data_IF_678147505154
#
_entry.id   IF_678147505154
#
_cell.length_a   1.000
_cell.length_b   1.000
_cell.length_c   1.000
_cell.angle_alpha   90.00
_cell.angle_beta   90.00
_cell.angle_gamma   90.00
#
_symmetry.space_group_name_H-M   'P 1'
#
loop_
_entity.id
_entity.type
_entity.pdbx_description
1 polymer ?
#
# COMPACT_ATOMS: atom_id res chain seq x y z
N UNK A 1 -13.93 8.70 -8.04
CA UNK A 1 -14.64 8.90 -7.00
C UNK A 1 -15.89 8.12 -6.53
N UNK A 2 -16.51 8.54 -5.33
CA UNK A 2 -17.62 7.63 -5.22
C UNK A 2 -18.43 7.56 -5.65
N UNK A 3 -18.93 7.85 -7.05
CA UNK A 3 -20.02 7.62 -8.41
C UNK A 3 -19.44 6.25 -8.92
N UNK A 4 -17.74 6.27 -8.63
CA UNK A 4 -17.56 5.25 -9.84
C UNK A 4 -17.07 6.13 -11.29
N UNK A 5 -16.93 7.34 -10.93
CA UNK A 5 -16.48 8.34 -11.88
C UNK A 5 -15.05 8.75 -11.92
N UNK A 6 -14.27 8.64 -13.17
CA UNK A 6 -12.85 9.71 -13.50
C UNK A 6 -13.73 11.18 -13.02
N UNK A 7 -12.44 11.71 -12.33
CA UNK A 7 -12.08 12.90 -12.49
C UNK A 7 -11.29 13.64 -13.63
N UNK A 8 -12.20 14.81 -14.39
CA UNK A 8 -11.56 14.98 -14.79
C UNK A 8 -11.02 16.21 -15.08
N UNK A 9 -11.78 16.81 -14.40
CA UNK A 9 -11.84 18.35 -14.08
C UNK A 9 -12.55 18.70 -11.99
N UNK A 10 -11.87 19.45 -11.55
CA UNK A 10 -12.12 20.42 -9.86
C UNK A 10 -13.21 21.45 -10.45
N UNK A 11 -14.05 21.51 -10.01
CA UNK A 11 -15.07 22.11 -9.54
C UNK A 11 -14.40 23.74 -9.42
N UNK A 12 -14.59 24.98 -9.76
CA UNK A 12 -13.73 26.00 -9.09
C UNK A 12 -14.29 26.53 -7.92
N UNK A 13 -15.11 25.94 -7.13
CA UNK A 13 -15.42 26.10 -5.74
C UNK A 13 -14.79 25.38 -4.88
N UNK A 14 -14.05 24.33 -4.79
CA UNK A 14 -13.37 23.46 -4.23
C UNK A 14 -11.84 23.95 -3.40
N UNK A 15 -11.95 25.25 -3.39
CA UNK A 15 -10.65 25.52 -3.13
C UNK A 15 -10.39 26.77 -2.13
N UNK A 16 -11.65 26.41 -1.04
CA UNK A 16 -11.82 27.94 -0.51
C UNK A 16 -11.00 26.98 1.00
N UNK A 17 -10.27 26.56 1.63
CA UNK A 17 -9.51 25.94 2.64
C UNK A 17 -8.69 25.02 2.54
N UNK A 18 -7.29 24.64 2.85
CA UNK A 18 -6.65 23.34 2.43
C UNK A 18 -6.97 22.05 4.10
N UNK A 19 -7.16 22.58 4.70
CA UNK A 19 -8.48 21.84 5.71
C UNK A 19 -9.66 20.80 4.62
N UNK A 20 -9.79 21.46 3.62
CA UNK A 20 -10.77 20.51 2.63
C UNK A 20 -10.44 20.11 1.94
N UNK A 21 -8.81 19.92 1.61
CA UNK A 21 -8.35 19.06 0.50
C UNK A 21 -8.34 17.74 1.05
N UNK A 22 -8.18 17.18 2.01
CA UNK A 22 -8.26 15.86 2.66
C UNK A 22 -9.74 15.96 2.45
N UNK A 23 -10.82 16.59 2.89
CA UNK A 23 -12.18 16.13 2.75
C UNK A 23 -12.74 15.47 1.30
N UNK A 24 -12.34 16.60 0.27
CA UNK A 24 -12.03 17.13 -1.03
C UNK A 24 -12.25 15.35 -1.66
N UNK A 25 -10.80 14.99 -1.50
CA UNK A 25 -10.38 13.93 -1.65
C UNK A 25 -10.38 12.57 -0.63
N UNK A 26 -11.58 12.51 -0.24
CA UNK A 26 -11.51 11.09 0.94
C UNK A 26 -12.14 10.04 -0.28
N UNK A 27 -12.64 10.37 -1.06
CA UNK A 27 -13.24 9.12 -2.05
C UNK A 27 -12.09 8.74 -3.25
N UNK A 28 -11.30 9.68 -3.52
CA UNK A 28 -10.29 9.76 -4.66
C UNK A 28 -9.17 8.25 -4.43
N UNK A 29 -9.56 7.46 -5.53
CA UNK A 29 -8.56 6.27 -5.33
C UNK A 29 -7.69 6.86 -7.12
N UNK A 30 -6.47 5.87 -6.85
CA UNK A 30 -5.72 5.83 -7.56
C UNK A 30 -4.25 6.41 -7.19
N UNK A 31 -3.81 6.61 -8.18
CA UNK A 31 -2.19 7.12 -7.89
C UNK A 31 -2.00 8.45 -8.19
N UNK A 32 -1.97 9.49 -7.56
CA UNK A 32 -1.83 11.13 -8.11
C UNK A 32 -1.37 11.93 -6.81
N UNK A 33 -0.95 13.18 -7.56
CA UNK A 33 -0.27 14.50 -6.50
C UNK A 33 -1.11 15.45 -7.11
N UNK A 34 -1.40 16.13 -5.79
CA UNK A 34 -2.52 17.74 -6.45
C UNK A 34 -1.48 18.61 -5.49
N UNK A 35 -1.27 19.30 -6.27
CA UNK A 35 -0.84 21.26 -5.91
C UNK A 35 -2.05 22.19 -5.70
N UNK A 36 -1.80 22.39 -4.96
CA UNK A 36 -3.01 24.10 -4.68
C UNK A 36 -1.67 25.01 -4.23
N UNK A 37 -1.98 25.93 -5.25
CA UNK A 37 -1.43 27.24 -5.60
C UNK A 37 -2.44 28.55 -5.22
N UNK A 38 -1.60 29.56 -3.98
CA UNK A 38 -2.45 30.58 -4.12
C UNK A 38 -1.67 31.97 -3.62
N UNK A 39 -1.33 32.54 -4.83
CA UNK A 39 -0.41 33.45 -4.83
C UNK A 39 1.08 33.13 -4.64
N UNK A 40 1.48 33.38 -3.75
CA UNK A 40 3.38 32.86 -3.87
C UNK A 40 3.00 31.24 -2.61
N UNK A 41 2.30 30.84 -2.28
CA UNK A 41 1.79 29.88 -1.60
C UNK A 41 1.69 28.71 -2.22
N UNK A 42 2.32 27.55 -2.08
CA UNK A 42 2.39 26.30 -2.21
C UNK A 42 1.80 24.92 -1.12
N UNK A 43 0.35 24.65 -1.65
CA UNK A 43 0.34 23.29 -0.65
C UNK A 43 0.85 22.08 -1.72
N UNK A 44 0.96 20.79 -1.20
CA UNK A 44 0.66 19.57 -1.86
C UNK A 44 0.24 18.73 -0.78
N UNK A 45 -0.67 17.68 -1.52
CA UNK A 45 -0.60 16.34 -0.70
C UNK A 45 -0.74 15.17 -1.83
N UNK A 46 -0.38 13.87 -1.71
CA UNK A 46 -0.49 12.40 -2.85
C UNK A 46 -2.00 11.86 -2.23
N UNK A 47 -1.43 10.79 -3.16
CA UNK A 47 -3.23 9.83 -2.90
C UNK A 47 -3.31 9.07 -1.43
N UNK A 48 -4.24 8.62 -1.23
CA UNK A 48 -3.87 7.87 0.17
C UNK A 48 -2.61 7.48 1.12
N UNK A 49 -2.07 6.66 0.43
CA UNK A 49 -1.29 5.66 0.89
C UNK A 49 0.28 6.52 -0.16
N UNK A 50 0.36 7.31 -0.61
CA UNK A 50 1.95 8.06 -1.03
C UNK A 50 2.02 7.56 -2.12
N UNK A 51 1.87 6.63 -2.96
CA UNK A 51 1.82 5.63 -4.15
C UNK A 51 2.54 6.42 -5.51
N UNK A 52 2.12 7.40 -5.86
CA UNK A 52 2.65 8.39 -6.52
C UNK A 52 3.57 9.38 -5.80
N UNK A 53 4.78 8.98 -5.97
CA UNK A 53 5.60 9.78 -4.66
C UNK A 53 5.86 11.11 -4.78
N UNK A 54 6.06 12.34 -3.83
CA UNK A 54 6.53 13.01 -4.11
C UNK A 54 7.31 13.56 -3.11
N UNK A 55 8.58 13.91 -3.79
CA UNK A 55 10.25 14.47 -2.66
C UNK A 55 10.10 16.33 -2.98
N UNK A 56 10.76 16.69 -1.95
CA UNK A 56 10.22 17.94 -1.30
C UNK A 56 11.93 18.32 -1.14
N UNK A 57 12.29 19.79 -1.55
CA UNK A 57 13.74 20.09 -1.06
C UNK A 57 14.12 21.81 -1.27
N UNK A 58 14.04 22.97 0.13
CA UNK A 58 14.42 24.32 -0.65
C UNK A 58 13.16 24.47 -1.42
N UNK A 59 11.78 24.46 -1.16
CA UNK A 59 10.51 24.83 -2.02
C UNK A 59 10.76 24.14 -3.27
N UNK A 60 12.09 23.35 -4.18
CA UNK A 60 11.19 22.40 -5.40
C UNK A 60 11.19 21.36 -5.12
N UNK A 61 9.97 20.93 -6.20
CA UNK A 61 9.54 19.63 -5.86
C UNK A 61 9.47 18.30 -6.79
N UNK A 62 9.39 17.62 -6.70
CA UNK A 62 9.89 16.48 -7.75
C UNK A 62 9.33 14.82 -7.53
N UNK A 63 9.27 14.42 -8.82
CA UNK A 63 8.45 12.88 -8.33
C UNK A 63 9.74 11.77 -8.17
N UNK A 64 10.93 11.92 -8.48
CA UNK A 64 12.07 11.28 -7.45
C UNK A 64 12.92 12.29 -6.93
N UNK A 65 13.56 11.99 -6.16
CA UNK A 65 14.79 12.29 -4.74
C UNK A 65 15.59 13.21 -5.80
N UNK A 66 16.31 12.15 -6.91
CA UNK A 66 17.74 12.79 -7.63
C UNK A 66 17.63 13.79 -8.27
N UNK A 67 16.13 14.09 -8.43
CA UNK A 67 15.43 15.82 -9.89
C UNK A 67 15.92 16.28 -8.60
N UNK A 68 15.17 16.86 -7.98
CA UNK A 68 15.14 17.99 -6.62
C UNK A 68 16.71 17.57 -6.12
N UNK A 69 17.24 16.95 -5.83
CA UNK A 69 18.85 17.03 -5.59
C UNK A 69 19.67 17.50 -6.54
N UNK A 70 19.40 17.53 -8.12
CA UNK A 70 20.08 18.25 -8.95
C UNK A 70 19.76 19.21 -9.04
N UNK A 71 18.23 20.39 -8.80
CA UNK A 71 17.72 21.08 -9.00
C UNK A 71 18.17 21.69 -7.92
N UNK A 72 18.44 21.90 -6.66
CA UNK A 72 18.97 22.05 -5.31
C UNK A 72 20.96 22.16 -5.62
N UNK A 73 21.37 21.64 -6.32
CA UNK A 73 22.56 21.11 -5.75
C UNK A 73 23.12 20.65 -4.34
N UNK A 74 21.96 19.32 -4.02
CA UNK A 74 22.17 18.85 -2.69
C UNK A 74 23.02 17.85 -2.72
N UNK A 75 24.15 17.77 -1.71
CA UNK A 75 24.60 16.36 -1.60
C UNK A 75 24.42 15.29 -1.52
N UNK A 76 24.94 14.30 -1.52
CA UNK A 76 24.26 12.99 -1.00
C UNK A 76 24.87 12.28 0.38
N UNK A 77 23.52 12.01 1.26
CA UNK A 77 23.69 11.69 2.63
C UNK A 77 24.09 10.48 2.82
N UNK A 78 25.27 10.55 3.30
CA UNK A 78 26.64 9.47 3.55
C UNK A 78 25.81 8.38 4.53
N UNK A 79 25.40 8.99 5.70
CA UNK A 79 24.23 7.70 6.43
C UNK A 79 23.24 6.94 5.71
N UNK A 80 22.59 7.65 5.06
CA UNK A 80 21.56 7.21 4.20
C UNK A 80 22.12 5.72 3.05
N UNK A 81 23.28 6.28 2.47
CA UNK A 81 23.86 5.56 1.39
C UNK A 81 24.26 4.12 2.45
N UNK A 82 25.07 4.36 3.43
CA UNK A 82 25.65 3.42 4.34
C UNK A 82 24.73 2.20 4.99
N UNK A 83 23.07 3.09 5.21
CA UNK A 83 22.42 2.54 5.40
C UNK A 83 21.42 1.29 5.12
N UNK A 84 21.26 1.56 3.15
CA UNK A 84 20.92 1.06 2.46
C UNK A 84 21.94 -0.05 1.97
N UNK A 85 23.12 -0.16 1.68
CA UNK A 85 24.16 -0.83 1.80
C UNK A 85 24.00 -2.58 3.10
N UNK A 86 24.14 -1.32 3.83
CA UNK A 86 23.58 -2.02 5.02
C UNK A 86 22.31 -3.29 4.96
N UNK A 87 21.57 -2.38 4.83
CA UNK A 87 20.13 -3.39 4.34
C UNK A 87 20.18 -4.47 3.21
N UNK A 88 20.87 -4.30 2.55
CA UNK A 88 20.96 -4.72 1.28
C UNK A 88 21.92 -6.25 1.79
N UNK A 89 22.80 -6.33 2.46
CA UNK A 89 24.11 -6.82 2.93
C UNK A 89 23.43 -8.41 3.93
N UNK A 90 22.81 -7.71 4.47
CA UNK A 90 21.81 -8.47 6.13
C UNK A 90 20.42 -9.08 5.08
N UNK A 91 20.21 -9.07 3.95
CA UNK A 91 18.90 -9.43 3.41
C UNK A 91 17.78 -8.86 3.88
N UNK A 92 17.31 -7.38 3.77
CA UNK A 92 16.77 -6.79 4.43
C UNK A 92 15.71 -6.54 3.22
N UNK A 93 14.40 -6.36 3.13
CA UNK A 93 13.78 -5.56 2.68
C UNK A 93 14.35 -3.65 2.21
N UNK A 94 14.94 -3.90 1.67
CA UNK A 94 15.51 -2.39 1.27
C UNK A 94 14.49 -1.00 0.92
N UNK A 95 14.17 -0.41 1.80
CA UNK A 95 13.88 0.92 1.62
C UNK A 95 14.20 2.24 2.52
N UNK A 96 14.32 3.25 2.34
CA UNK A 96 14.71 4.03 3.42
C UNK A 96 13.70 4.32 4.41
N UNK A 97 13.93 4.62 5.55
CA UNK A 97 12.98 4.90 6.86
C UNK A 97 12.49 5.98 6.52
N UNK A 98 11.13 5.85 6.26
CA UNK A 98 10.15 6.91 6.51
C UNK A 98 10.49 8.32 5.39
N UNK A 99 10.51 9.13 5.83
CA UNK A 99 11.08 10.14 4.95
C UNK A 99 12.34 10.51 4.21
N UNK A 100 13.00 9.52 4.73
CA UNK A 100 14.31 9.59 4.80
C UNK A 100 14.55 9.53 2.27
N UNK A 101 15.59 10.52 2.44
CA UNK A 101 15.90 10.20 1.03
C UNK A 101 17.28 9.80 0.98
N UNK A 102 18.03 9.39 -0.26
CA UNK A 102 19.77 9.44 -0.07
C UNK A 102 20.68 10.83 -0.41
N UNK A 103 19.98 12.28 0.06
CA UNK A 103 20.34 13.39 -0.27
C UNK A 103 19.93 14.07 0.86
N UNK A 104 20.93 14.78 1.44
CA UNK A 104 21.08 16.00 2.60
C UNK A 104 19.73 16.97 2.15
N UNK A 105 18.90 17.27 2.99
CA UNK A 105 17.58 18.15 2.94
C UNK A 105 16.63 17.69 2.12
N UNK A 106 16.45 16.85 1.28
CA UNK A 106 15.38 16.34 0.73
C UNK A 106 14.84 15.67 1.32
N UNK A 107 13.43 15.20 1.70
CA UNK A 107 12.49 14.68 1.99
C UNK A 107 11.24 14.20 1.19
N UNK A 108 10.92 12.95 1.80
CA UNK A 108 9.95 12.17 0.66
C UNK A 108 8.44 12.96 1.39
N UNK A 109 7.09 13.69 1.08
CA UNK A 109 5.93 13.78 1.52
C UNK A 109 4.96 11.86 2.26
N UNK A 110 4.92 12.16 3.10
CA UNK A 110 4.95 10.78 3.62
C UNK A 110 3.42 10.66 3.40
N UNK A 111 2.98 9.01 2.97
CA UNK A 111 1.33 9.41 3.16
C UNK A 111 0.35 9.93 4.41
N UNK A 112 -1.02 10.03 4.45
CA UNK A 112 -1.51 10.99 5.35
C UNK A 112 -1.03 12.38 6.03
N UNK A 113 -0.01 12.43 4.98
CA UNK A 113 0.80 14.16 5.42
C UNK A 113 0.10 15.29 4.51
N UNK A 114 0.31 16.44 4.47
CA UNK A 114 -0.01 17.75 3.37
C UNK A 114 1.04 18.71 3.51
N UNK A 115 1.79 18.86 3.03
CA UNK A 115 2.97 19.86 2.65
C UNK A 115 1.92 21.41 2.34
N UNK A 116 1.86 22.21 3.40
CA UNK A 116 1.16 23.62 3.31
C UNK A 116 2.70 24.65 3.75
N UNK A 117 3.33 25.54 3.02
CA UNK A 117 3.55 26.98 2.69
C UNK A 117 4.72 26.58 3.70
N UNK A 118 6.09 25.20 3.42
CA UNK A 118 7.25 25.00 3.74
C UNK A 118 6.55 24.09 5.47
N UNK A 119 5.48 23.81 5.81
CA UNK A 119 5.17 23.02 6.71
C UNK A 119 4.88 21.47 6.53
N UNK A 120 5.10 20.66 6.74
CA UNK A 120 4.61 19.13 6.81
C UNK A 120 3.55 18.91 8.15
N UNK A 121 2.48 18.41 7.88
CA UNK A 121 1.52 17.69 9.05
C UNK A 121 0.95 16.93 8.90
N UNK A 122 0.52 15.86 9.64
CA UNK A 122 -0.77 14.73 9.49
C UNK A 122 -1.87 15.05 9.20
N UNK A 123 -2.55 14.62 8.49
CA UNK A 123 -3.97 14.92 7.75
C UNK A 123 -4.51 14.20 9.58
N UNK A 124 -5.65 15.29 9.83
CA UNK A 124 -6.27 14.46 10.89
C UNK A 124 -7.19 14.05 10.28
N UNK A 125 -8.27 12.93 10.50
CA UNK A 125 -9.47 11.98 10.00
C UNK A 125 -10.14 13.15 10.57
N UNK A 126 -11.16 13.08 9.76
CA UNK A 126 -12.76 13.51 9.98
C UNK A 126 -13.83 12.28 10.23
N UNK A 127 -14.32 12.40 11.21
CA UNK A 127 -14.98 10.90 11.60
C UNK A 127 -16.07 10.81 10.94
N UNK A 128 -16.36 10.87 9.48
CA UNK A 128 -17.93 10.64 8.47
C UNK A 128 -18.39 9.35 8.89
N UNK A 129 -17.78 8.35 9.12
CA UNK A 129 -18.52 7.00 9.80
C UNK A 129 -18.34 6.80 10.95
N UNK A 130 -18.19 7.54 11.86
CA UNK A 130 -18.12 7.09 13.47
C UNK A 130 -19.39 6.30 14.00
N UNK A 131 -19.47 5.78 14.38
CA UNK A 131 -20.88 5.28 14.97
C UNK A 131 -21.46 4.42 14.07
N UNK A 132 -20.98 4.36 12.98
CA UNK A 132 -21.75 3.04 11.44
C UNK A 132 -21.74 1.70 12.08
N UNK A 133 -22.47 1.14 12.43
CA UNK A 133 -23.05 -0.23 12.34
C UNK A 133 -22.41 -1.00 11.37
N UNK A 134 -21.39 -2.33 12.36
CA UNK A 134 -20.49 -3.08 11.49
C UNK A 134 -21.40 -3.57 9.79
N UNK A 135 -22.62 -3.64 9.58
CA UNK A 135 -23.29 -4.74 8.18
C UNK A 135 -23.22 -3.44 7.27
N UNK A 136 -23.65 -2.42 8.24
CA UNK A 136 -23.49 -0.88 7.60
C UNK A 136 -22.17 -0.67 6.61
N UNK A 137 -21.10 -1.21 7.34
CA UNK A 137 -19.73 -0.73 7.16
C UNK A 137 -19.08 -1.97 6.26
N UNK A 138 -19.38 -3.04 6.26
CA UNK A 138 -19.32 -4.32 5.08
C UNK A 138 -19.92 -3.77 3.90
N UNK A 139 -21.20 -3.87 4.18
CA UNK A 139 -21.89 -2.68 2.63
C UNK A 139 -20.93 -1.98 2.18
N UNK A 140 -20.56 -1.12 2.90
CA UNK A 140 -20.51 0.34 2.28
C UNK A 140 -18.73 0.58 1.58
N UNK A 141 -17.85 -0.79 2.38
CA UNK A 141 -16.42 -1.20 1.89
C UNK A 141 -16.75 -1.92 0.56
N UNK A 142 -17.46 -2.51 0.61
CA UNK A 142 -17.48 -3.66 -0.87
C UNK A 142 -18.50 -2.80 -1.95
N UNK A 143 -18.80 -1.81 -1.40
CA UNK A 143 -19.59 -0.86 -2.96
C UNK A 143 -18.15 0.18 -3.17
N UNK A 144 -17.65 0.52 -2.23
CA UNK A 144 -16.31 1.77 -2.37
C UNK A 144 -15.69 0.86 -3.16
N UNK A 145 -15.88 -0.23 -2.96
CA UNK A 145 -14.35 -1.35 -3.71
C UNK A 145 -15.07 -1.69 -5.12
N UNK A 146 -15.95 -1.54 -5.44
CA UNK A 146 -16.94 -1.81 -6.82
C UNK A 146 -16.91 -0.51 -7.56
N UNK A 147 -17.23 0.89 -7.12
CA UNK A 147 -17.20 1.85 -7.18
C UNK A 147 -15.67 2.46 -7.86
N UNK A 148 -14.48 2.18 -7.17
CA UNK A 148 -13.01 2.22 -7.58
C UNK A 148 -13.03 1.50 -8.79
N UNK A 149 -13.11 0.24 -8.68
CA UNK A 149 -12.49 -0.22 -10.08
C UNK A 149 -13.28 -0.14 -11.24
N UNK A 150 -14.87 0.55 -10.94
CA UNK A 150 -15.69 1.11 -12.11
C UNK A 150 -14.41 2.37 -12.77
N UNK A 151 -14.15 2.88 -11.80
CA UNK A 151 -13.79 4.10 -12.13
C UNK A 151 -12.31 4.02 -12.90
N UNK A 152 -11.60 3.14 -12.32
CA UNK A 152 -10.68 2.31 -12.88
C UNK A 152 -10.85 2.00 -14.50
N UNK A 153 -11.73 1.17 -14.59
CA UNK A 153 -12.35 1.07 -15.35
C UNK A 153 -12.66 2.13 -16.93
N UNK A 154 -13.01 3.17 -16.54
CA UNK A 154 -13.31 4.00 -17.07
C UNK A 154 -12.54 4.94 -17.70
N UNK A 155 -11.16 4.83 -17.19
CA UNK A 155 -9.76 5.68 -17.88
C UNK A 155 -8.87 4.22 -18.78
N UNK A 156 -8.97 2.91 -18.67
CA UNK A 156 -8.50 1.86 -18.97
C UNK A 156 -8.71 0.60 -18.96
N UNK A 157 -8.40 -0.50 -19.82
CA UNK A 157 -8.66 -1.95 -19.54
C UNK A 157 -8.05 -2.39 -18.32
N UNK A 158 -8.16 -3.50 -17.50
CA UNK A 158 -7.73 -4.07 -16.08
C UNK A 158 -7.03 -4.95 -16.15
N UNK A 159 -6.25 -5.45 -16.05
CA UNK A 159 -5.29 -6.87 -15.88
C UNK A 159 -5.06 -6.98 -13.95
N UNK A 160 -5.96 -7.65 -13.54
CA UNK A 160 -6.48 -8.29 -12.32
C UNK A 160 -5.30 -9.46 -11.96
N UNK A 161 -4.61 -8.86 -10.51
CA UNK A 161 -3.60 -10.02 -10.58
C UNK A 161 -4.61 -11.26 -9.41
N UNK A 162 -4.64 -12.35 -9.04
CA UNK A 162 -5.24 -13.12 -8.84
C UNK A 162 -4.14 -13.80 -7.73
N UNK A 163 -4.00 -14.41 -6.26
CA UNK A 163 -3.69 -15.45 -6.01
C UNK A 163 -4.60 -16.09 -4.98
N UNK A 164 -3.89 -16.89 -4.47
CA UNK A 164 -4.82 -17.61 -3.16
C UNK A 164 -5.04 -17.14 -2.27
N UNK A 165 -4.49 -15.20 -2.27
CA UNK A 165 -5.04 -14.89 -0.92
C UNK A 165 -5.96 -14.11 -0.48
N UNK A 166 -6.59 -12.99 0.47
CA UNK A 166 -7.45 -12.36 1.23
C UNK A 166 -7.98 -11.39 -0.27
N UNK A 167 -6.91 -10.69 -0.07
CA UNK A 167 -6.43 -9.31 -1.04
C UNK A 167 -7.30 -8.91 -2.47
N UNK A 168 -6.14 -10.05 -3.15
CA UNK A 168 -6.72 -10.02 -4.39
C UNK A 168 -8.09 -11.00 -4.78
N UNK A 169 -8.31 -11.74 -3.91
CA UNK A 169 -9.90 -11.79 -3.94
C UNK A 169 -10.97 -11.04 -3.42
N UNK A 170 -10.81 -10.27 -2.94
CA UNK A 170 -11.82 -8.92 -2.67
C UNK A 170 -11.85 -8.04 -3.67
N UNK A 171 -10.33 -7.71 -4.50
CA UNK A 171 -10.53 -7.22 -5.87
C UNK A 171 -11.23 -7.75 -6.67
N UNK A 172 -11.41 -9.01 -7.68
CA UNK A 172 -11.49 -10.24 -7.85
C UNK A 172 -13.35 -10.15 -7.97
N UNK A 173 -13.77 -9.85 -6.27
CA UNK A 173 -15.06 -9.83 -5.87
C UNK A 173 -15.96 -8.17 -6.56
N UNK A 174 -14.84 -7.22 -6.49
CA UNK A 174 -15.00 -6.04 -6.58
C UNK A 174 -14.90 -5.85 -8.21
N UNK A 175 -14.45 -6.42 -9.28
CA UNK A 175 -15.05 -7.23 -10.97
C UNK A 175 -16.11 -7.64 -11.53
N UNK A 176 -17.48 -7.58 -10.60
CA UNK A 176 -18.58 -7.94 -11.03
C UNK A 176 -18.56 -7.59 -12.51
N UNK A 177 -19.27 -6.43 -12.01
CA UNK A 177 -19.98 -5.83 -12.64
C UNK A 177 -19.55 -5.16 -14.37
N UNK A 178 -17.90 -5.64 -14.32
CA UNK A 178 -17.28 -5.45 -15.29
C UNK A 178 -16.50 -6.83 -15.93
N UNK A 179 -16.75 -7.54 -15.27
CA UNK A 179 -15.74 -9.15 -15.46
C UNK A 179 -15.63 -9.39 -16.65
N UNK A 180 -16.26 -8.92 -18.11
CA UNK A 180 -16.48 -9.52 -19.57
C UNK A 180 -15.03 -8.84 -20.54
N UNK A 181 -14.93 -7.15 -19.25
CA UNK A 181 -13.70 -6.45 -19.89
C UNK A 181 -12.69 -6.22 -19.34
N UNK A 182 -12.58 -7.64 -18.44
CA UNK A 182 -11.09 -7.59 -17.70
C UNK A 182 -10.27 -8.80 -17.46
N UNK A 183 -9.03 -8.61 -17.79
CA UNK A 183 -8.30 -9.81 -17.52
C UNK A 183 -7.70 -10.77 -16.20
N UNK A 184 -8.09 -11.49 -16.00
CA UNK A 184 -7.30 -12.12 -14.55
C UNK A 184 -6.19 -12.81 -14.64
N UNK A 185 -5.42 -12.38 -14.47
CA UNK A 185 -3.94 -12.71 -14.51
C UNK A 185 -3.19 -13.69 -13.18
N UNK A 186 -2.53 -14.51 -13.03
CA UNK A 186 -1.57 -14.67 -12.36
C UNK A 186 -0.27 -15.06 -12.93
N UNK A 187 0.82 -14.22 -12.25
CA UNK A 187 2.09 -14.62 -12.86
C UNK A 187 2.64 -15.81 -12.22
N UNK A 188 2.99 -16.74 -12.79
CA UNK A 188 3.64 -17.56 -12.76
C UNK A 188 5.55 -17.86 -12.68
N UNK A 189 5.84 -17.53 -11.63
CA UNK A 189 7.41 -17.20 -11.45
C UNK A 189 7.79 -18.91 -11.65
N UNK A 190 9.19 -19.23 -12.05
CA UNK A 190 10.05 -20.17 -12.29
C UNK A 190 9.67 -21.45 -11.34
N UNK A 191 9.58 -21.07 -10.20
CA UNK A 191 9.52 -21.91 -9.13
C UNK A 191 8.14 -22.57 -8.14
N UNK A 192 7.86 -21.58 -9.26
CA UNK A 192 5.69 -22.23 -9.20
C UNK A 192 5.37 -23.29 -9.86
N UNK A 193 5.21 -24.34 -9.64
CA UNK A 193 4.91 -25.98 -10.40
C UNK A 193 3.15 -24.89 -10.64
N UNK A 194 2.35 -26.05 -11.82
CA UNK A 194 1.07 -25.85 -11.93
C UNK A 194 0.03 -26.39 -10.55
N UNK A 195 0.91 -26.93 -10.04
CA UNK A 195 0.06 -27.38 -8.68
C UNK A 195 -0.06 -26.72 -7.45
N UNK A 196 1.00 -25.20 -7.50
CA UNK A 196 0.91 -24.67 -6.75
C UNK A 196 -0.98 -23.79 -6.49
N UNK A 197 -0.83 -23.27 -4.99
CA UNK A 197 -1.85 -23.61 -4.88
C UNK A 197 -2.65 -21.53 -5.42
N UNK A 198 -1.26 -20.98 -5.64
CA UNK A 198 -1.67 -19.77 -6.31
C UNK A 198 -1.90 -20.12 -7.88
N UNK A 199 -1.81 -21.06 -8.36
CA UNK A 199 -2.28 -21.41 -9.75
C UNK A 199 -3.69 -21.69 -9.60
N UNK A 200 -3.91 -22.99 -8.92
CA UNK A 200 -5.08 -23.44 -8.52
C UNK A 200 -5.95 -22.87 -8.37
N UNK A 201 -6.32 -21.87 -7.10
CA UNK A 201 -6.86 -21.59 -6.48
C UNK A 201 -8.08 -20.47 -7.27
N UNK A 202 -6.78 -19.44 -8.06
CA UNK A 202 -7.62 -18.65 -9.13
C UNK A 202 -8.35 -19.43 -10.11
N UNK A 203 -7.57 -20.53 -10.43
CA UNK A 203 -8.39 -21.31 -11.59
C UNK A 203 -9.43 -21.72 -11.56
N UNK A 204 -9.49 -21.91 -10.03
CA UNK A 204 -11.23 -22.85 -9.49
C UNK A 204 -12.31 -21.43 -9.79
N UNK A 205 -11.71 -20.11 -8.86
CA UNK A 205 -12.52 -19.24 -8.92
C UNK A 205 -13.11 -18.32 -10.01
N UNK A 206 -12.50 -18.19 -10.95
CA UNK A 206 -12.57 -17.90 -12.12
C UNK A 206 -13.48 -18.44 -12.95
N UNK A 207 -13.32 -19.81 -13.07
CA UNK A 207 -14.03 -20.67 -13.46
C UNK A 207 -15.56 -21.17 -12.66
N UNK A 208 -15.78 -20.59 -11.44
CA UNK A 208 -16.93 -20.61 -10.33
C UNK A 208 -17.52 -19.41 -10.87
N UNK A 209 -16.95 -18.14 -11.04
CA UNK A 209 -17.32 -16.93 -10.81
C UNK A 209 -17.56 -16.58 -12.32
N UNK A 210 -17.52 -17.28 -13.58
CA UNK A 210 -17.34 -16.84 -15.10
C UNK A 210 -16.36 -15.67 -15.51
N UNK A 211 -15.08 -15.99 -15.16
CA UNK A 211 -14.00 -15.09 -15.18
C UNK A 211 -12.92 -15.55 -16.18
N UNK A 212 -12.34 -14.79 -16.98
CA UNK A 212 -11.28 -15.41 -17.69
C UNK A 212 -9.85 -15.22 -17.08
N UNK A 213 -9.46 -16.82 -16.96
CA UNK A 213 -7.88 -16.48 -16.09
C UNK A 213 -7.12 -16.56 -17.36
N UNK A 214 -5.71 -16.25 -17.07
CA UNK A 214 -4.90 -16.58 -17.37
C UNK A 214 -3.26 -16.44 -16.67
N UNK A 215 -2.53 -17.68 -16.87
CA UNK A 215 -1.57 -18.46 -16.42
C UNK A 215 -0.35 -17.55 -16.85
N UNK A 216 0.56 -16.71 -16.43
CA UNK A 216 1.43 -16.07 -17.50
C UNK A 216 2.74 -16.26 -16.63
N UNK A 217 3.44 -17.48 -17.34
CA UNK A 217 4.82 -17.59 -17.06
C UNK A 217 5.65 -16.90 -17.37
N UNK A 218 6.62 -16.03 -16.06
CA UNK A 218 7.50 -15.26 -16.46
C UNK A 218 9.03 -15.56 -16.98
N UNK A 219 9.12 -14.71 -17.92
CA UNK A 219 10.36 -14.81 -18.61
C UNK A 219 11.46 -14.78 -18.14
N UNK A 220 12.76 -15.02 -18.49
CA UNK A 220 14.31 -14.73 -18.06
C UNK A 220 14.58 -13.19 -18.32
N UNK A 221 14.95 -12.30 -17.58
CA UNK A 221 15.45 -10.59 -17.47
C UNK A 221 15.90 -10.38 -19.05
N UNK A 222 15.48 -9.37 -19.88
CA UNK A 222 16.29 -9.29 -20.68
C UNK A 222 17.35 -8.13 -20.22
N UNK A 223 18.62 -7.87 -20.72
CA UNK A 223 19.26 -6.80 -20.36
C UNK A 223 19.45 -5.70 -20.22
N UNK A 224 19.14 -5.03 -21.65
CA UNK A 224 18.45 -4.19 -21.98
C UNK A 224 17.06 -3.03 -20.69
N UNK A 225 16.38 -4.13 -20.66
CA UNK A 225 15.21 -4.21 -19.93
C UNK A 225 15.64 -3.89 -17.98
N UNK A 226 17.04 -4.52 -17.77
CA UNK A 226 17.61 -4.53 -16.17
C UNK A 226 18.13 -2.54 -16.98
N UNK A 227 18.54 -2.88 -17.58
CA UNK A 227 19.12 -1.28 -17.39
C UNK A 227 18.22 -0.25 -17.76
N UNK A 228 17.23 -0.28 -18.54
CA UNK A 228 16.11 0.98 -18.79
C UNK A 228 15.49 0.77 -16.92
N UNK A 229 15.13 -0.17 -15.69
CA UNK A 229 14.96 -0.51 -14.77
C UNK A 229 15.61 0.28 -13.95
N UNK A 230 16.65 0.15 -14.05
CA UNK A 230 18.13 0.53 -13.04
C UNK A 230 18.01 2.14 -13.07
N UNK A 231 18.33 2.78 -14.52
CA UNK A 231 18.11 4.14 -14.69
C UNK A 231 16.93 5.05 -14.23
N UNK A 232 15.90 4.16 -14.47
CA UNK A 232 14.75 4.45 -14.11
C UNK A 232 14.61 4.99 -12.69
N UNK A 233 15.17 3.61 -11.24
CA UNK A 233 14.61 4.00 -10.20
C UNK A 233 16.25 4.13 -9.59
N UNK A 234 16.38 4.82 -8.17
CA UNK A 234 17.46 4.99 -7.20
C UNK A 234 17.86 3.83 -6.53
N UNK A 235 16.45 2.72 -6.63
CA UNK A 235 16.98 2.01 -5.63
C UNK A 235 16.22 0.63 -6.11
N UNK A 236 16.32 0.10 -7.31
CA UNK A 236 16.20 -1.23 -7.94
C UNK A 236 15.56 -2.40 -7.04
N UNK A 237 14.58 -2.89 -7.15
CA UNK A 237 14.32 -4.31 -6.33
C UNK A 237 14.74 -5.22 -7.23
N UNK A 238 15.50 -6.15 -7.26
CA UNK A 238 15.70 -7.45 -8.56
C UNK A 238 14.12 -7.82 -8.26
N UNK A 239 13.58 -7.95 -7.23
CA UNK A 239 12.24 -8.95 -7.37
C UNK A 239 11.51 -8.73 -8.03
N UNK A 240 11.25 -7.32 -8.32
CA UNK A 240 10.05 -7.07 -8.96
C UNK A 240 10.47 -6.32 -10.47
N UNK A 241 11.32 -6.47 -10.97
CA UNK A 241 11.63 -6.07 -12.47
C UNK A 241 11.26 -7.50 -12.65
N UNK A 242 10.98 -8.85 -13.06
CA UNK A 242 10.60 -9.67 -13.62
C UNK A 242 9.43 -9.91 -13.38
N UNK A 243 8.67 -9.04 -12.74
CA UNK A 243 6.65 -9.21 -12.22
C UNK A 243 6.86 -7.65 -13.74
N UNK A 244 7.45 -6.72 -13.67
CA UNK A 244 7.27 -5.43 -14.30
C UNK A 244 7.41 -5.86 -15.70
N UNK A 245 8.28 -6.76 -16.03
CA UNK A 245 9.00 -7.23 -17.66
C UNK A 245 7.73 -7.89 -18.37
N UNK A 246 7.21 -9.12 -17.18
CA UNK A 246 5.78 -9.27 -17.62
C UNK A 246 4.86 -8.65 -18.11
N UNK A 247 4.57 -7.63 -17.37
CA UNK A 247 3.52 -6.78 -17.88
C UNK A 247 3.61 -6.22 -19.25
N UNK A 248 4.94 -5.81 -19.24
CA UNK A 248 5.42 -6.08 -20.96
C UNK A 248 5.39 -6.88 -21.84
N UNK A 249 6.00 -7.97 -21.62
CA UNK A 249 6.10 -9.09 -22.41
C UNK A 249 4.27 -9.82 -22.63
N UNK A 250 3.40 -9.50 -22.24
CA UNK A 250 2.40 -9.98 -22.27
C UNK A 250 1.34 -8.61 -22.91
N UNK A 251 1.69 -7.91 -23.26
CA UNK A 251 0.97 -6.36 -23.71
C UNK A 251 -0.11 -5.59 -23.39
N UNK A 252 0.66 -5.54 -21.72
CA UNK A 252 -0.41 -4.97 -20.51
C UNK A 252 0.00 -3.18 -20.40
N UNK A 253 1.13 -2.99 -21.43
CA UNK A 253 1.43 -1.72 -21.01
C UNK A 253 0.84 -0.71 -20.68
N UNK A 254 -0.35 -0.51 -21.18
CA UNK A 254 -1.25 0.57 -21.78
C UNK A 254 -2.73 0.25 -20.70
N UNK A 255 -2.77 -1.28 -20.03
CA UNK A 255 -3.79 -1.07 -18.97
C UNK A 255 -3.05 -1.38 -17.24
N UNK A 256 -4.31 -1.06 -16.73
CA UNK A 256 -4.03 -0.72 -15.32
C UNK A 256 -3.65 -2.49 -14.46
N UNK A 257 -2.58 -2.73 -14.25
CA UNK A 257 -1.66 -3.62 -13.55
C UNK A 257 -2.35 -3.81 -12.32
N UNK A 258 -3.51 -4.06 -11.96
CA UNK A 258 -4.26 -3.95 -10.68
C UNK A 258 -4.34 -4.85 -9.46
N UNK A 259 -3.69 -4.66 -8.57
CA UNK A 259 -3.44 -5.45 -7.53
C UNK A 259 -4.23 -5.07 -6.03
N UNK A 260 -4.14 -6.15 -4.94
CA UNK A 260 -4.66 -6.20 -3.80
C UNK A 260 -4.08 -5.12 -2.95
N UNK A 261 -2.94 -4.91 -3.35
CA UNK A 261 -1.98 -4.29 -2.35
C UNK A 261 -2.79 -2.72 -1.49
N UNK A 262 -2.17 -2.39 -0.51
CA UNK A 262 -2.56 -1.40 0.92
C UNK A 262 -3.65 -1.88 1.31
N UNK A 263 -4.19 -3.36 1.38
CA UNK A 263 -5.34 -4.06 1.94
C UNK A 263 -4.24 -4.12 3.34
N UNK A 264 -3.28 -4.70 3.24
CA UNK A 264 -2.68 -5.34 4.47
C UNK A 264 -2.73 -4.07 5.82
N UNK A 265 -2.49 -3.21 5.80
CA UNK A 265 -3.25 -1.85 6.62
C UNK A 265 -4.49 -2.39 7.50
N UNK A 266 -5.35 -2.45 6.73
CA UNK A 266 -6.77 -3.09 7.10
C UNK A 266 -6.67 -4.37 8.17
N UNK A 267 -6.00 -5.32 7.26
CA UNK A 267 -5.53 -6.75 8.14
C UNK A 267 -4.46 -6.67 9.12
N UNK A 268 -4.86 -6.94 10.14
CA UNK A 268 -3.97 -6.43 10.97
C UNK A 268 -3.01 -8.01 10.90
N UNK A 269 -1.67 -7.88 10.41
CA UNK A 269 -0.87 -8.54 9.86
C UNK A 269 0.31 -9.25 11.39
N UNK A 270 0.64 -7.85 11.93
CA UNK A 270 1.35 -7.71 13.36
C UNK A 270 0.96 -8.38 14.33
N UNK A 271 -0.23 -8.22 14.75
CA UNK A 271 -1.11 -8.98 15.97
C UNK A 271 -1.36 -8.19 16.53
N UNK A 272 -2.00 -8.05 17.80
CA UNK A 272 -2.58 -7.45 18.78
C UNK A 272 -1.17 -6.96 20.13
N UNK A 273 -0.73 -5.35 20.11
CA UNK A 273 0.33 -4.87 20.53
C UNK A 273 -0.78 -3.26 21.35
N UNK A 274 -0.62 -3.58 23.16
CA UNK A 274 -0.47 -2.42 23.02
C UNK A 274 0.32 -1.34 23.08
N UNK A 275 0.30 -0.06 22.76
CA UNK A 275 1.01 1.50 22.51
C UNK A 275 2.15 0.93 23.36
N UNK A 276 2.04 0.99 24.45
CA UNK A 276 3.34 0.94 25.40
C UNK A 276 4.45 0.49 25.27
N UNK A 277 4.04 -1.22 24.32
CA UNK A 277 5.01 -2.25 23.95
C UNK A 277 5.55 -1.80 22.90
N UNK A 278 5.31 -1.17 21.88
CA UNK A 278 5.45 -0.42 20.68
C UNK A 278 6.98 0.49 20.63
N UNK A 279 7.97 -0.19 20.44
CA UNK A 279 8.95 1.13 20.48
C UNK A 279 9.86 0.43 18.91
N UNK A 280 10.91 1.45 18.69
CA UNK A 280 11.90 1.33 17.30
C UNK A 280 12.08 -0.18 17.10
N UNK A 281 12.74 -0.89 18.35
CA UNK A 281 12.95 -2.61 17.95
C UNK A 281 11.55 -3.15 17.31
N UNK A 282 10.22 -2.96 18.49
CA UNK A 282 9.55 -3.84 17.89
C UNK A 282 9.37 -3.59 16.39
N UNK A 283 8.76 -2.20 16.27
CA UNK A 283 8.97 -1.79 14.31
C UNK A 283 9.53 -2.32 13.50
N UNK A 284 11.14 -2.15 13.80
CA UNK A 284 12.00 -2.62 12.99
C UNK A 284 11.68 -4.08 12.69
N UNK A 285 11.29 -5.08 14.01
CA UNK A 285 11.40 -6.39 13.54
C UNK A 285 9.95 -6.61 12.73
N UNK A 286 9.25 -6.23 13.27
CA UNK A 286 7.53 -6.46 12.41
C UNK A 286 7.71 -6.09 10.90
N UNK A 287 8.53 -4.78 10.50
CA UNK A 287 8.19 -4.21 9.04
C UNK A 287 9.66 -4.51 8.64
N UNK A 288 10.40 -5.38 8.85
CA UNK A 288 11.86 -5.78 8.13
C UNK A 288 12.77 -4.35 8.14
N UNK A 289 12.94 -3.72 8.66
CA UNK A 289 13.23 -2.43 8.90
C UNK A 289 15.09 -3.03 9.58
N UNK A 290 16.05 -2.52 8.82
CA UNK A 290 17.28 -3.09 9.76
C UNK A 290 17.54 -2.31 11.03
N UNK A 291 17.71 -2.92 11.91
CA UNK A 291 17.49 -1.89 13.42
C UNK A 291 18.83 -1.50 13.64
N UNK A 292 19.48 -0.41 13.08
CA UNK A 292 20.47 0.36 13.31
C UNK A 292 20.45 2.24 14.12
N UNK A 293 21.76 2.06 14.48
CA UNK A 293 21.26 4.14 15.17
C UNK A 293 20.89 4.73 14.48
N UNK A 294 20.95 4.82 13.25
CA UNK A 294 20.45 5.18 12.20
C UNK A 294 19.18 5.13 12.36
N UNK A 295 18.16 4.22 11.84
CA UNK A 295 17.00 3.50 11.71
C UNK A 295 16.33 3.82 13.13
N UNK A 296 17.00 3.42 13.90
CA UNK A 296 16.39 3.63 15.43
C UNK A 296 16.20 5.04 15.94
N UNK A 297 16.83 6.49 15.32
CA UNK A 297 16.80 7.93 15.50
C UNK A 297 15.24 8.24 14.98
N UNK A 298 15.33 7.91 13.47
CA UNK A 298 14.47 8.48 12.79
C UNK A 298 13.17 7.68 12.99
N UNK A 299 13.11 6.61 13.07
CA UNK A 299 11.75 5.63 13.91
C UNK A 299 11.23 6.53 14.91
N UNK A 300 12.67 6.31 15.83
CA UNK A 300 11.72 7.04 17.31
C UNK A 300 11.40 8.69 17.36
N UNK A 301 11.86 9.64 16.72
CA UNK A 301 11.56 10.97 16.37
C UNK A 301 9.77 10.60 15.26
N UNK A 302 9.91 10.05 14.63
CA UNK A 302 8.33 9.75 13.87
C UNK A 302 7.66 9.04 15.31
N UNK A 303 7.73 7.98 15.99
CA UNK A 303 6.77 7.36 16.60
C UNK A 303 6.41 8.39 18.08
N UNK A 304 7.35 9.32 18.61
CA UNK A 304 6.68 10.52 19.61
C UNK A 304 5.49 10.84 19.09
N UNK A 305 6.06 11.66 17.75
CA UNK A 305 5.06 12.43 16.91
C UNK A 305 3.49 11.53 16.63
N UNK A 306 3.73 9.95 16.37
CA UNK A 306 2.77 9.06 15.76
C UNK A 306 1.85 8.83 17.29
N UNK A 307 2.78 8.61 18.28
CA UNK A 307 1.49 8.40 19.41
C UNK A 307 0.44 9.33 19.94
N UNK A 308 1.15 10.41 20.00
CA UNK A 308 0.22 11.54 19.92
C UNK A 308 -1.14 11.64 19.04
N UNK A 309 -0.97 11.38 17.48
CA UNK A 309 -1.58 11.51 17.03
C UNK A 309 -2.68 10.22 17.32
N UNK A 310 -2.19 9.14 17.26
CA UNK A 310 -2.31 8.10 17.41
C UNK A 310 -3.93 8.07 18.68
N UNK A 311 -3.44 8.23 20.06
CA UNK A 311 -3.89 8.69 20.63
C UNK A 311 -5.33 10.05 20.49
N UNK A 312 -5.22 11.02 19.84
CA UNK A 312 -6.27 11.61 19.42
C UNK A 312 -7.41 11.18 18.50
N UNK A 313 -6.80 10.30 17.48
CA UNK A 313 -7.20 9.67 16.38
C UNK A 313 -8.02 8.12 16.26
N UNK A 314 -7.48 7.51 17.26
CA UNK A 314 -8.04 6.47 17.64
C UNK A 314 -7.01 5.10 16.75
N UNK A 315 -6.82 5.30 15.30
CA UNK A 315 -5.69 4.55 14.77
C UNK A 315 -4.64 4.03 15.62
N UNK A 316 -4.36 2.77 15.20
CA UNK A 316 -3.09 1.94 16.38
C UNK A 316 -1.86 2.30 15.39
N UNK A 317 -1.03 2.70 16.17
CA UNK A 317 0.75 2.90 16.09
C UNK A 317 1.25 1.72 14.90
N UNK A 318 0.73 0.57 14.89
CA UNK A 318 1.59 -0.50 13.86
C UNK A 318 0.56 -0.53 12.82
N UNK A 319 -0.71 0.13 12.67
CA UNK A 319 -1.31 0.34 11.49
C UNK A 319 -0.68 1.60 10.61
N UNK A 320 -0.58 3.00 11.35
CA UNK A 320 -0.09 4.03 11.12
C UNK A 320 1.20 3.81 11.10
N UNK A 321 1.91 3.02 11.20
CA UNK A 321 3.77 2.63 10.68
C UNK A 321 3.37 2.05 9.56
N UNK A 322 3.16 1.00 9.22
CA UNK A 322 2.59 0.09 8.32
C UNK A 322 1.94 1.29 7.13
N UNK A 323 1.05 2.04 7.14
CA UNK A 323 0.76 3.24 6.36
C UNK A 323 1.71 3.89 5.49
N UNK A 324 2.70 5.02 6.67
CA UNK A 324 2.81 5.71 6.19
C UNK A 324 4.79 5.08 6.26
N UNK A 325 5.03 4.53 6.61
CA UNK A 325 6.44 3.42 5.93
C UNK A 325 6.44 2.48 4.94
N UNK A 326 5.68 1.72 5.06
CA UNK A 326 5.72 0.78 4.41
C UNK A 326 5.22 0.51 3.06
N UNK A 327 3.89 0.99 3.33
CA UNK A 327 3.06 1.44 1.61
C UNK A 327 4.06 3.17 1.27
N UNK A 328 4.52 3.94 2.11
CA UNK A 328 5.09 5.37 1.40
C UNK A 328 6.34 5.35 1.23
N UNK A 329 7.25 4.65 1.92
CA UNK A 329 8.24 4.29 1.43
C UNK A 329 8.48 2.87 0.62
N UNK A 330 8.46 1.65 0.89
CA UNK A 330 8.67 0.48 0.31
C UNK A 330 7.84 0.58 -1.00
N UNK A 331 6.43 0.50 -0.65
CA UNK A 331 5.85 0.01 -1.74
C UNK A 331 5.73 1.00 -2.55
N UNK A 332 5.62 2.28 -2.63
CA UNK A 332 5.41 3.15 -3.24
C UNK A 332 6.86 3.32 -4.24
N UNK A 333 8.15 2.97 -3.54
CA UNK A 333 8.88 2.61 -4.39
C UNK A 333 9.02 1.81 -5.48
N UNK A 334 8.51 0.81 -5.55
CA UNK A 334 8.30 -0.23 -5.69
C UNK A 334 7.15 0.02 -7.23
N UNK A 335 6.67 0.59 -6.81
CA UNK A 335 5.65 0.86 -7.78
C UNK A 335 5.89 2.44 -8.77
N UNK A 336 7.01 2.50 -8.34
CA UNK A 336 7.81 3.96 -9.15
C UNK A 336 8.46 3.11 -10.05
N UNK A 337 9.39 2.54 -9.60
CA UNK A 337 10.40 1.75 -10.58
C UNK A 337 8.81 0.74 -11.36
N UNK A 338 8.37 0.45 -11.42
CA UNK A 338 7.41 -0.39 -12.13
C UNK A 338 6.56 0.66 -13.24
N UNK A 339 6.60 1.87 -13.09
CA UNK A 339 6.03 3.20 -13.59
C UNK A 339 6.82 3.02 -15.65
N UNK A 340 7.83 2.28 -15.46
CA UNK A 340 9.16 1.82 -16.41
C UNK A 340 7.98 0.97 -17.76
N UNK A 341 7.58 0.93 -17.08
CA UNK A 341 6.57 -0.39 -17.79
C UNK A 341 4.69 0.56 -18.00
N UNK A 342 4.77 0.36 -17.18
CA UNK A 342 2.53 0.78 -17.02
C UNK A 342 2.39 1.13 -15.56
N UNK A 343 1.43 1.46 -15.31
CA UNK A 343 0.69 1.95 -14.02
C UNK A 343 0.20 0.58 -13.31
N UNK A 344 0.50 1.07 -12.06
CA UNK A 344 -0.35 0.16 -11.17
C UNK A 344 -1.44 0.30 -10.16
N UNK A 345 -2.60 -0.04 -10.32
CA UNK A 345 -3.82 0.50 -10.09
C UNK A 345 -4.05 -0.61 -8.51
N UNK A 346 -4.63 -0.09 -7.28
CA UNK A 346 -5.53 -0.96 -6.46
C UNK A 346 -6.42 -0.07 -5.76
N UNK A 347 -7.93 -1.01 -5.88
CA UNK A 347 -8.89 -0.41 -5.21
C UNK A 347 -8.66 0.37 -3.68
N UNK A 348 -8.01 -0.41 -2.55
CA UNK A 348 -7.89 0.17 -1.87
C UNK A 348 -7.18 1.41 -1.23
N UNK A 349 -6.28 2.07 -1.81
CA UNK A 349 -5.74 3.46 -1.86
C UNK A 349 -6.64 4.62 -2.26
N UNK A 350 -7.61 4.57 -1.03
CA UNK A 350 -8.57 6.05 -1.34
C UNK A 350 -8.87 5.87 0.55
N UNK A 351 -9.04 7.48 1.18
CA UNK A 351 -9.02 7.46 2.68
C UNK A 351 -9.98 7.11 3.09
N UNK A 352 -10.94 6.98 2.08
CA UNK A 352 -12.71 6.66 2.65
C UNK A 352 -12.31 5.51 3.33
N UNK A 353 -11.90 4.20 2.58
CA UNK A 353 -11.24 3.09 3.02
C UNK A 353 -10.71 2.75 4.61
N UNK A 354 -9.65 3.57 4.58
CA UNK A 354 -8.48 4.19 5.85
C UNK A 354 -9.76 4.22 6.79
N UNK A 355 -10.51 5.40 6.81
CA UNK A 355 -11.50 5.69 7.28
C UNK A 355 -12.80 4.93 8.27
N UNK A 356 -13.00 4.39 7.17
CA UNK A 356 -14.13 2.86 7.75
C UNK A 356 -13.52 1.71 8.21
N UNK A 357 -12.07 1.76 7.51
CA UNK A 357 -11.70 0.23 8.48
C UNK A 357 -11.08 0.55 10.29
N UNK A 358 -11.19 2.28 10.17
CA UNK A 358 -10.38 2.40 11.84
C UNK A 358 -11.46 1.68 12.94
N UNK A 359 -12.48 2.12 12.70
CA UNK A 359 -13.46 1.34 13.57
C UNK A 359 -14.17 -0.06 13.69
N UNK A 360 -13.28 -0.62 12.49
CA UNK A 360 -13.47 -2.39 12.55
C UNK A 360 -12.70 -2.44 14.17
N UNK A 361 -12.93 -3.54 14.74
CA UNK A 361 -12.44 -4.39 16.16
C UNK A 361 -11.22 -4.91 15.29
N UNK A 362 -9.86 -4.90 16.20
CA UNK A 362 -9.18 -5.76 15.65
C UNK A 362 -8.90 -7.02 15.61
N UNK A 363 -10.16 -7.81 16.51
CA UNK A 363 -10.48 -9.13 16.26
C UNK A 363 -11.28 -9.64 15.14
N UNK A 364 -11.61 -8.75 14.51
CA UNK A 364 -12.37 -9.09 13.15
C UNK A 364 -11.69 -8.66 11.93
N UNK A 365 -10.21 -8.13 12.25
CA UNK A 365 -9.32 -7.98 11.09
C UNK A 365 -8.08 -8.97 11.42
N UNK A 366 -8.09 -9.50 12.24
CA UNK A 366 -6.77 -10.16 12.64
C UNK A 366 -7.18 -11.63 11.78
N UNK A 367 -5.42 -12.42 12.08
CA UNK A 367 -5.60 -14.01 11.16
C UNK A 367 -6.06 -15.18 12.03
N UNK A 368 -6.23 -16.23 12.03
CA UNK A 368 -6.82 -16.75 10.67
C UNK A 368 -7.46 -16.38 9.51
N UNK A 369 -8.68 -15.78 10.88
CA UNK A 369 -10.54 -15.89 9.94
C UNK A 369 -10.39 -14.56 9.32
N UNK A 370 -10.12 -13.61 9.83
CA UNK A 370 -9.78 -11.81 9.19
C UNK A 370 -11.60 -12.09 8.72
N UNK A 371 -12.36 -12.45 9.79
CA UNK A 371 -14.00 -12.15 9.90
C UNK A 371 -14.70 -11.03 9.08
N UNK A 372 -14.29 -9.91 9.51
CA UNK A 372 -14.59 -8.98 8.43
C UNK A 372 -14.41 -9.01 6.88
N UNK A 373 -13.58 -9.13 6.87
CA UNK A 373 -13.39 -9.98 5.24
C UNK A 373 -14.00 -10.53 4.49
N UNK A 374 -14.20 -11.65 5.39
CA UNK A 374 -15.21 -12.80 4.65
C UNK A 374 -16.88 -12.17 4.71
N UNK A 375 -17.37 -10.95 5.49
CA UNK A 375 -18.67 -10.53 5.51
C UNK A 375 -18.31 -9.62 3.99
N UNK A 376 -17.44 -8.94 3.73
CA UNK A 376 -17.22 -8.11 2.80
C UNK A 376 -16.80 -9.12 1.23
N UNK A 377 -16.48 -9.85 1.21
CA UNK A 377 -16.70 -10.98 0.25
C UNK A 377 -17.99 -11.02 0.18
N UNK A 378 -19.01 -12.53 1.00
CA UNK A 378 -19.96 -12.08 0.94
C UNK A 378 -20.98 -11.32 0.58
N UNK A 379 -20.70 -9.82 0.81
CA UNK A 379 -21.52 -8.75 0.43
C UNK A 379 -21.21 -8.85 -0.89
N UNK A 380 -19.81 -8.72 -1.24
CA UNK A 380 -19.71 -8.22 -2.99
C UNK A 380 -19.64 -9.65 -3.61
N UNK A 381 -20.79 -10.78 -3.33
CA UNK A 381 -21.49 -11.91 -4.17
C UNK A 381 -20.70 -13.22 -4.31
N UNK A 382 -19.01 -13.19 -3.32
CA UNK A 382 -18.60 -14.41 -3.65
C UNK A 382 -18.31 -14.96 -2.35
N UNK A 383 -18.55 -16.54 -2.29
CA UNK A 383 -18.64 -17.72 -1.58
C UNK A 383 -17.19 -17.51 -0.68
N UNK A 384 -17.26 -17.91 0.41
CA UNK A 384 -16.04 -18.54 1.22
C UNK A 384 -15.49 -20.16 0.96
N UNK A 385 -15.87 -20.88 -0.11
CA UNK A 385 -16.39 -21.77 0.06
C UNK A 385 -14.78 -22.98 -0.04
N UNK A 386 -13.76 -21.71 -0.88
CA UNK A 386 -12.48 -21.83 -1.16
C UNK A 386 -11.70 -21.63 -0.48
N UNK A 387 -10.69 -22.17 0.11
CA UNK A 387 -9.53 -21.95 1.27
C UNK A 387 -8.66 -20.45 1.04
N UNK A 388 -8.70 -19.12 1.99
CA UNK A 388 -7.73 -18.48 1.47
C UNK A 388 -6.28 -19.18 2.11
N UNK A 389 -5.74 -18.70 1.39
CA UNK A 389 -3.83 -19.09 1.95
C UNK A 389 -4.07 -20.59 2.99
N UNK A 390 -4.59 -21.77 2.04
CA UNK A 390 -4.68 -22.73 2.82
C UNK A 390 -2.55 -23.00 3.17
N UNK A 391 -2.55 -23.88 3.97
CA UNK A 391 -1.43 -24.21 4.07
C UNK A 391 -0.37 -23.14 4.91
N UNK A 392 -0.97 -22.07 5.25
CA UNK A 392 0.05 -20.77 5.64
C UNK A 392 -0.04 -21.16 7.21
N UNK A 393 -1.08 -21.33 7.88
CA UNK A 393 -0.96 -22.00 9.15
C UNK A 393 -1.17 -23.34 9.75
N UNK A 394 -0.89 -23.90 8.95
CA UNK A 394 -0.92 -25.47 9.37
C UNK A 394 0.53 -26.28 9.77
N UNK A 395 1.38 -25.48 9.87
CA UNK A 395 2.88 -26.01 10.87
C UNK A 395 2.07 -25.16 12.19
N UNK A 396 3.02 -26.21 13.43
CA UNK A 396 2.86 -26.20 14.54
C UNK A 396 3.69 -24.74 15.06
N UNK A 397 4.50 -24.41 14.29
CA UNK A 397 5.39 -23.07 14.67
C UNK A 397 4.21 -21.44 14.04
N UNK A 398 3.62 -21.97 13.26
CA UNK A 398 2.75 -20.93 12.29
C UNK A 398 1.45 -20.60 13.14
N UNK A 399 0.72 -21.65 13.98
CA UNK A 399 -0.10 -21.96 14.62
C UNK A 399 0.26 -21.29 15.92
N UNK A 400 1.73 -21.35 16.15
CA UNK A 400 2.13 -21.15 17.95
C UNK A 400 2.31 -19.89 17.91
N UNK A 401 2.66 -18.73 16.72
CA UNK A 401 2.88 -17.80 16.15
C UNK A 401 1.78 -16.84 16.34
N UNK A 402 0.52 -17.54 15.50
CA UNK A 402 -0.89 -16.91 15.27
C UNK A 402 -1.42 -16.55 17.27
N UNK A 403 -1.37 -18.10 18.01
CA UNK A 403 -1.61 -17.94 19.33
C UNK A 403 -1.26 -16.67 20.37
N UNK A 404 0.16 -16.72 19.97
CA UNK A 404 1.08 -15.74 20.07
C UNK A 404 0.58 -13.90 20.18
N UNK A 405 0.18 -13.52 18.75
CA UNK A 405 -0.57 -12.83 17.99
C UNK A 405 -1.67 -12.24 18.87
N UNK A 406 -2.60 -13.38 19.02
CA UNK A 406 -3.93 -12.65 19.02
C UNK A 406 -4.44 -13.11 20.49
N UNK A 407 -3.94 -14.34 21.39
CA UNK A 407 -4.63 -14.29 22.60
C UNK A 407 -3.81 -13.94 23.73
N UNK A 408 -1.94 -14.09 23.37
CA UNK A 408 -0.63 -13.96 24.57
C UNK A 408 0.16 -12.66 24.08
N UNK A 409 -1.00 -11.52 23.60
CA UNK A 409 0.27 -10.34 22.78
C UNK A 409 0.71 -9.62 23.84
N UNK A 410 0.78 -10.40 25.53
CA UNK A 410 1.63 -9.15 26.14
C UNK A 410 3.33 -9.93 25.98
N UNK A 411 2.83 -11.51 26.10
CA UNK A 411 4.57 -12.04 25.74
C UNK A 411 4.67 -12.07 24.57
N UNK A 412 4.21 -11.48 23.65
CA UNK A 412 4.41 -11.62 21.99
C UNK A 412 5.36 -10.20 22.44
N UNK A 413 4.55 -9.01 22.51
CA UNK A 413 5.34 -8.04 23.15
C UNK A 413 7.03 -7.87 23.16
N UNK A 414 6.66 -9.07 24.74
CA UNK A 414 7.74 -9.01 25.74
C UNK A 414 8.74 -10.05 24.56
N UNK A 415 8.33 -10.65 23.79
CA UNK A 415 9.28 -10.98 22.41
C UNK A 415 9.84 -10.58 21.72
N UNK A 416 9.31 -9.82 21.36
CA UNK A 416 9.44 -8.43 20.28
C UNK A 416 10.55 -7.95 20.73
N UNK A 417 10.33 -7.17 21.78
CA UNK A 417 11.37 -6.24 22.56
C UNK A 417 12.53 -7.26 23.01
N UNK A 418 12.99 -8.15 23.11
CA UNK A 418 14.14 -8.97 23.10
C UNK A 418 14.97 -8.85 21.74
#
# INVERSE_FOLDING_TARGET
DDEGKMLTRLDEGCDKNLCNLADQTLYWGGRWVLFSLRGSSLSAITDCCGLKQLFHGCNVFGSQSRYVAMAINAEADVEAENYIKQTMANDKEYAWPLDVTPYNNIKRLLPNHIYDKGQIQRIQPREHFSGMRQEKRVCAVADLLKKMIQAAYCRTNLAVTLTAGWDSRLVLAACDEVKEKIDVVTLKYHHIADSHIDIQIPKHLCEKYGYIHKTLPCKSLETDFVEAYKVHSENAHEYWMQMTQSVRDYGYEDWFWTKGSCNEVSRNSSGILYDWQVNTRVLSKLYGVLSCDYSKAIIGKWLESAKVYTAETGYSVLDLFYWEHRLGSWLAECLNEADVVGETFTPFSVRAYFELIKDVPVSERISPDYHFFGEVLKASGMSLDMPVNPHRYDSLSAKMKCLLKNKWHLLYGMILSR
#
